data_IF_093533535341
#
_entry.id   IF_093533535341
#
_cell.length_a   1.000
_cell.length_b   1.000
_cell.length_c   1.000
_cell.angle_alpha   90.00
_cell.angle_beta   90.00
_cell.angle_gamma   90.00
#
_symmetry.space_group_name_H-M   'P 1'
#
loop_
_entity.id
_entity.type
_entity.pdbx_description
1 polymer ?
#
# COMPACT_ATOMS: atom_id res chain seq x y z
N UNK A 1 6.77 -25.65 15.17
CA UNK A 1 6.56 -24.44 14.81
C UNK A 1 7.78 -23.83 14.05
N UNK A 2 8.25 -24.28 12.80
CA UNK A 2 8.94 -24.04 12.10
C UNK A 2 8.27 -25.09 10.28
N UNK A 3 9.38 -24.46 9.58
CA UNK A 3 8.27 -24.11 8.58
C UNK A 3 6.85 -23.49 7.46
N UNK A 4 7.14 -22.57 7.39
CA UNK A 4 5.86 -21.52 6.96
C UNK A 4 6.93 -20.52 6.28
N UNK A 5 7.91 -20.58 5.05
CA UNK A 5 8.89 -19.78 4.55
C UNK A 5 9.29 -20.62 3.16
N UNK A 6 8.40 -21.35 2.66
CA UNK A 6 8.69 -21.48 1.18
C UNK A 6 6.99 -22.26 0.59
N UNK A 7 7.16 -20.67 0.06
CA UNK A 7 5.46 -20.61 -1.13
C UNK A 7 5.66 -18.82 -1.77
N UNK A 8 6.53 -18.44 -1.08
CA UNK A 8 6.10 -16.81 -1.24
C UNK A 8 6.99 -15.76 -2.21
N UNK A 9 7.69 -16.91 -3.23
CA UNK A 9 8.83 -16.32 -4.15
C UNK A 9 7.77 -15.58 -5.51
N UNK A 10 6.42 -15.61 -5.58
CA UNK A 10 5.96 -15.77 -7.14
C UNK A 10 4.85 -14.59 -6.92
N UNK A 11 3.99 -13.56 -5.67
CA UNK A 11 3.42 -12.66 -5.59
C UNK A 11 3.77 -11.60 -5.45
N UNK A 12 4.73 -11.34 -4.56
CA UNK A 12 5.65 -10.23 -4.01
C UNK A 12 6.23 -9.51 -5.44
N UNK A 13 6.44 -10.67 -6.15
CA UNK A 13 7.75 -10.20 -7.39
C UNK A 13 6.75 -9.61 -8.43
N UNK A 14 5.39 -9.60 -7.92
CA UNK A 14 4.40 -8.76 -9.56
C UNK A 14 4.09 -7.41 -8.63
N UNK A 15 4.14 -6.77 -7.50
CA UNK A 15 3.28 -5.33 -7.08
C UNK A 15 4.65 -4.34 -7.14
N UNK A 16 6.13 -5.16 -6.31
CA UNK A 16 7.01 -4.68 -6.05
C UNK A 16 7.74 -4.16 -7.76
N UNK A 17 7.64 -4.90 -8.58
CA UNK A 17 8.41 -5.47 -9.78
C UNK A 17 7.14 -4.27 -10.78
N UNK A 18 5.78 -4.84 -10.61
CA UNK A 18 4.82 -3.97 -11.73
C UNK A 18 5.21 -2.38 -11.56
N UNK A 19 4.97 -1.76 -10.23
CA UNK A 19 5.39 -0.37 -9.64
C UNK A 19 6.66 -0.25 -10.32
N UNK A 20 7.59 -0.88 -9.80
CA UNK A 20 9.48 -0.52 -10.27
C UNK A 20 9.65 -1.36 -11.40
N UNK A 21 8.82 -1.26 -12.53
CA UNK A 21 8.77 -2.10 -13.86
C UNK A 21 8.24 -1.26 -14.24
N UNK A 22 6.72 -0.81 -14.53
CA UNK A 22 6.02 0.26 -15.04
C UNK A 22 7.59 1.80 -14.66
N UNK A 23 7.67 2.02 -13.54
CA UNK A 23 9.15 3.28 -13.14
C UNK A 23 10.28 2.89 -14.04
N UNK A 24 10.59 1.66 -14.29
CA UNK A 24 11.86 1.26 -14.97
C UNK A 24 11.57 0.90 -16.19
N UNK A 25 10.25 1.02 -16.91
CA UNK A 25 9.69 1.09 -18.39
C UNK A 25 9.50 2.63 -18.80
N UNK A 26 9.33 3.64 -18.10
CA UNK A 26 9.13 4.92 -18.54
C UNK A 26 9.50 6.02 -18.28
N UNK A 27 10.59 5.65 -16.30
CA UNK A 27 10.91 7.06 -15.86
C UNK A 27 12.50 6.53 -16.24
N UNK A 28 13.17 5.95 -16.04
CA UNK A 28 14.83 5.83 -16.25
C UNK A 28 15.15 4.78 -15.95
N UNK A 29 16.18 4.01 -15.43
CA UNK A 29 16.62 3.15 -15.25
C UNK A 29 16.47 2.83 -13.81
N UNK A 30 15.95 2.02 -12.85
CA UNK A 30 15.67 1.89 -11.33
C UNK A 30 17.56 0.97 -11.08
N UNK A 31 17.85 1.60 -9.92
CA UNK A 31 19.32 1.03 -9.52
C UNK A 31 18.90 -0.98 -8.98
N UNK A 32 19.63 -1.62 -8.44
CA UNK A 32 19.21 -2.96 -8.04
C UNK A 32 18.26 -2.72 -6.31
N UNK A 33 19.78 -1.66 -5.45
CA UNK A 33 18.87 -1.56 -4.12
C UNK A 33 17.81 -0.63 -4.77
N UNK A 34 17.66 0.41 -5.33
CA UNK A 34 15.77 0.69 -5.13
C UNK A 34 14.99 0.07 -5.34
N UNK A 35 15.03 -1.02 -6.16
CA UNK A 35 14.41 -2.20 -6.41
C UNK A 35 14.08 -2.86 -5.70
N UNK A 36 15.17 -3.21 -4.55
CA UNK A 36 15.08 -3.99 -3.60
C UNK A 36 14.40 -3.53 -2.12
N UNK A 37 14.55 -2.17 -2.20
CA UNK A 37 13.80 -1.19 -0.98
C UNK A 37 12.47 -1.33 -1.36
N UNK A 38 11.94 -1.06 -2.95
CA UNK A 38 10.44 -1.13 -2.78
C UNK A 38 9.69 -2.33 -2.29
N UNK A 39 10.75 -3.34 -3.03
CA UNK A 39 10.09 -5.03 -2.85
C UNK A 39 9.89 -5.29 -1.04
N UNK A 40 10.58 -5.13 -0.98
CA UNK A 40 10.84 -5.23 0.83
C UNK A 40 9.80 -4.20 1.54
N UNK A 41 9.36 -2.56 1.18
CA UNK A 41 8.35 -1.95 1.55
C UNK A 41 6.72 -2.66 1.14
N UNK A 42 6.68 -3.82 0.19
CA UNK A 42 5.91 -4.23 -0.40
C UNK A 42 5.56 -6.11 0.19
N UNK A 43 6.36 -6.24 0.98
CA UNK A 43 6.53 -7.36 1.54
C UNK A 43 5.94 -7.70 2.50
N UNK A 44 5.54 -8.79 2.91
CA UNK A 44 4.63 -9.26 3.61
C UNK A 44 5.32 -8.73 5.32
N UNK A 45 6.80 -8.82 5.34
CA UNK A 45 7.34 -8.58 6.48
C UNK A 45 7.13 -6.99 6.77
N UNK A 46 6.69 -6.77 6.01
CA UNK A 46 6.92 -5.07 6.11
C UNK A 46 5.16 -4.43 6.66
N UNK A 47 4.42 -5.24 6.46
CA UNK A 47 2.88 -5.67 6.99
C UNK A 47 2.92 -6.22 8.84
N UNK A 48 3.91 -6.97 8.95
CA UNK A 48 3.59 -8.34 9.94
C UNK A 48 3.88 -6.85 11.60
N UNK A 49 4.60 -6.25 11.55
CA UNK A 49 4.49 -5.10 12.14
C UNK A 49 3.95 -3.57 12.16
N UNK A 50 3.62 -2.89 13.02
CA UNK A 50 3.75 -1.41 12.93
C UNK A 50 4.98 -0.27 12.83
N UNK A 51 5.06 -0.20 12.25
CA UNK A 51 6.38 0.64 12.26
C UNK A 51 5.66 2.25 11.97
N UNK A 52 4.91 2.44 12.04
CA UNK A 52 3.92 3.90 11.96
C UNK A 52 2.79 4.04 12.51
N UNK A 53 2.66 4.85 13.83
CA UNK A 53 1.76 4.81 14.68
C UNK A 53 0.28 5.13 13.66
N UNK A 54 0.08 6.06 13.00
CA UNK A 54 -0.83 5.72 11.94
C UNK A 54 -1.16 5.17 11.20
N UNK A 55 -0.67 3.93 10.74
CA UNK A 55 -0.35 3.03 10.20
C UNK A 55 -1.20 1.92 10.87
N UNK A 56 -1.17 2.06 11.94
CA UNK A 56 -1.19 0.92 13.01
C UNK A 56 -2.75 0.00 12.69
N UNK A 57 -3.78 1.08 12.76
CA UNK A 57 -5.13 0.34 12.38
C UNK A 57 -5.49 -0.22 10.89
N UNK A 58 -4.68 0.17 9.99
CA UNK A 58 -4.57 -0.43 8.57
C UNK A 58 -3.50 -2.08 8.62
N UNK A 59 -2.56 -1.71 9.32
CA UNK A 59 -1.93 -3.16 9.12
C UNK A 59 -2.52 -3.91 10.02
N UNK A 60 -3.29 -3.73 11.53
CA UNK A 60 -4.07 -4.76 11.91
C UNK A 60 -5.06 -5.46 11.59
N UNK A 61 -5.89 -4.08 10.86
CA UNK A 61 -6.74 -4.76 9.77
C UNK A 61 -7.34 -6.00 9.10
N UNK A 62 -5.87 -5.67 8.41
CA UNK A 62 -4.93 -6.48 7.50
C UNK A 62 -5.07 -7.96 7.67
N UNK A 63 -3.81 -7.60 9.10
CA UNK A 63 -3.59 -9.39 9.82
C UNK A 63 -4.44 -9.82 9.99
N UNK A 64 -5.47 -9.27 10.27
CA UNK A 64 -6.69 -9.64 11.41
C UNK A 64 -7.62 -10.75 9.92
N UNK A 65 -7.42 -10.01 8.75
CA UNK A 65 -8.01 -10.98 7.67
C UNK A 65 -7.57 -11.68 6.98
N UNK A 66 -5.73 -12.31 6.95
CA UNK A 66 -5.10 -12.77 6.74
C UNK A 66 -5.32 -13.96 7.98
N UNK A 67 -5.89 -13.60 8.65
CA UNK A 67 -5.71 -14.68 10.12
C UNK A 67 -7.25 -15.60 9.72
N UNK A 68 -8.02 -14.40 9.47
CA UNK A 68 -9.55 -14.99 9.36
C UNK A 68 -9.54 -15.75 8.13
N UNK A 69 -9.16 -15.65 6.72
CA UNK A 69 -8.83 -16.46 6.17
C UNK A 69 -8.02 -17.56 5.66
N UNK A 70 -7.38 -17.65 7.02
CA UNK A 70 -5.74 -18.88 7.11
C UNK A 70 -5.21 -18.64 5.43
N UNK A 71 -5.13 -17.24 5.18
CA UNK A 71 -3.78 -16.91 4.81
C UNK A 71 -2.88 -16.42 4.66
N UNK A 72 -1.67 -16.35 4.13
CA UNK A 72 -0.61 -15.59 4.55
C UNK A 72 -0.25 -14.23 2.95
N UNK A 73 -0.94 -15.21 2.13
CA UNK A 73 -1.23 -14.33 0.84
C UNK A 73 -2.19 -12.87 0.46
N UNK A 74 -1.41 -12.10 0.30
CA UNK A 74 -2.28 -10.88 -0.04
C UNK A 74 -3.41 -10.93 -1.28
N UNK A 75 -4.64 -11.39 -1.33
CA UNK A 75 -5.66 -11.27 -2.33
C UNK A 75 -6.75 -10.42 -1.95
N UNK A 76 -7.42 -10.64 -3.49
CA UNK A 76 -8.34 -10.02 -3.13
C UNK A 76 -9.64 -10.32 -2.19
N UNK A 77 -9.44 -11.28 -1.70
CA UNK A 77 -10.83 -12.19 -0.44
C UNK A 77 -9.84 -11.24 0.66
N UNK A 78 -8.51 -10.94 1.16
CA UNK A 78 -7.93 -10.48 2.29
C UNK A 78 -8.91 -9.02 1.96
N UNK A 79 -8.42 -8.36 1.01
CA UNK A 79 -8.72 -7.03 0.56
C UNK A 79 -10.31 -6.80 0.77
N UNK A 80 -11.01 -7.89 0.54
CA UNK A 80 -12.45 -7.25 0.52
C UNK A 80 -12.47 -7.54 2.05
N UNK A 81 -12.20 -8.41 2.46
CA UNK A 81 -12.25 -8.29 4.30
C UNK A 81 -12.21 -7.10 4.80
N UNK A 82 -10.86 -6.27 4.70
CA UNK A 82 -10.34 -5.01 5.16
C UNK A 82 -11.72 -4.11 4.73
N UNK A 83 -11.69 -3.91 3.55
CA UNK A 83 -12.84 -2.84 3.09
C UNK A 83 -13.94 -2.70 3.77
N UNK A 84 -14.18 -4.84 4.21
CA UNK A 84 -15.50 -4.95 4.67
C UNK A 84 -15.50 -4.50 6.11
N UNK A 85 -14.28 -4.95 6.71
CA UNK A 85 -14.34 -4.22 8.36
C UNK A 85 -14.39 -2.27 8.45
N UNK A 86 -14.23 -1.82 7.48
CA UNK A 86 -14.23 -0.47 7.71
C UNK A 86 -15.62 0.33 6.97
N UNK A 87 -16.41 -0.60 6.40
CA UNK A 87 -17.73 -0.05 5.94
C UNK A 87 -17.16 0.48 4.46
N UNK A 88 -16.56 0.15 4.02
CA UNK A 88 -16.34 1.14 2.76
C UNK A 88 -17.07 0.77 1.58
N UNK A 89 -17.75 -0.58 1.60
CA UNK A 89 -18.16 -1.15 0.06
C UNK A 89 -19.88 -1.04 0.27
N UNK A 90 -20.27 -0.65 -1.14
CA UNK A 90 -21.64 -0.82 -1.23
C UNK A 90 -21.87 -1.40 -2.38
N UNK A 91 -23.09 -2.51 -2.10
CA UNK A 91 -23.05 -4.21 -3.35
C UNK A 91 -21.77 -4.41 -4.00
N UNK A 92 -20.55 -4.99 -2.99
CA UNK A 92 -19.51 -5.13 -2.90
C UNK A 92 -18.49 -4.14 -3.68
N UNK A 93 -19.06 -3.26 -4.36
CA UNK A 93 -17.91 -1.80 -5.03
C UNK A 93 -17.57 -0.95 -3.92
N UNK A 94 -16.18 -0.50 -3.93
CA UNK A 94 -15.71 0.81 -2.92
C UNK A 94 -16.70 1.77 -3.23
N UNK A 95 -17.44 2.03 -1.97
CA UNK A 95 -17.93 3.67 -1.99
C UNK A 95 -16.99 4.72 -1.26
N UNK A 96 -16.59 5.72 -2.68
CA UNK A 96 -15.67 7.05 -1.99
C UNK A 96 -16.30 7.60 -1.23
N UNK A 97 -17.69 7.80 -1.20
CA UNK A 97 -18.58 8.72 -0.23
C UNK A 97 -18.29 7.72 1.59
N UNK A 98 -18.73 6.64 1.21
CA UNK A 98 -18.32 6.35 2.86
C UNK A 98 -16.65 6.28 3.20
N UNK A 99 -16.17 6.18 2.30
CA UNK A 99 -14.64 5.72 2.80
C UNK A 99 -14.19 7.55 3.03
N UNK A 100 -14.52 8.59 2.13
CA UNK A 100 -13.85 9.82 2.90
C UNK A 100 -14.74 9.69 3.89
N UNK A 101 -16.13 9.19 4.42
CA UNK A 101 -16.90 9.83 5.72
C UNK A 101 -15.52 9.36 6.73
N UNK A 102 -15.68 7.99 6.98
CA UNK A 102 -14.94 7.06 7.68
C UNK A 102 -13.17 7.62 8.17
N UNK A 103 -12.95 8.19 7.08
CA UNK A 103 -11.27 8.60 7.05
C UNK A 103 -11.40 10.19 7.09
N UNK A 104 -12.35 10.70 7.62
CA UNK A 104 -12.69 12.29 8.02
C UNK A 104 -12.82 12.38 9.81
N UNK A 105 -13.72 10.83 10.03
CA UNK A 105 -13.65 9.86 11.39
C UNK A 105 -12.31 9.63 12.07
N UNK A 106 -11.51 9.40 11.19
CA UNK A 106 -10.32 8.82 11.80
C UNK A 106 -9.57 9.88 11.73
N UNK A 107 -9.44 11.07 11.06
CA UNK A 107 -8.25 12.19 11.10
C UNK A 107 -8.96 12.84 12.30
N UNK A 108 -10.79 12.92 12.53
CA UNK A 108 -11.05 13.83 13.88
C UNK A 108 -10.91 13.35 14.74
N UNK A 109 -10.88 11.85 14.99
CA UNK A 109 -10.67 10.99 16.28
C UNK A 109 -9.03 10.89 16.54
N UNK A 110 -8.45 11.08 15.65
CA UNK A 110 -6.41 10.76 15.99
C UNK A 110 -5.67 11.92 14.94
N UNK A 111 -5.72 13.17 15.26
CA UNK A 111 -4.89 14.06 14.07
C UNK A 111 -3.51 13.70 13.50
N UNK A 112 -3.26 12.44 14.38
CA UNK A 112 -1.84 11.66 14.06
C UNK A 112 -1.82 11.32 12.45
N UNK A 113 -2.93 10.90 12.36
CA UNK A 113 -3.67 10.28 10.71
C UNK A 113 -4.09 10.95 9.94
N UNK A 114 -4.20 12.26 9.90
CA UNK A 114 -4.29 13.62 9.06
C UNK A 114 -3.41 13.78 7.79
N UNK A 115 -1.77 13.37 8.11
CA UNK A 115 -1.25 13.22 6.67
C UNK A 115 -1.47 12.38 6.20
N UNK A 116 -2.03 11.04 6.31
CA UNK A 116 -1.91 9.54 5.37
C UNK A 116 -3.50 10.02 4.77
N UNK A 117 -4.45 10.25 5.24
CA UNK A 117 -6.16 10.72 5.39
C UNK A 117 -5.81 11.77 4.40
N UNK A 118 -4.63 12.92 3.98
CA UNK A 118 -4.10 13.46 2.89
C UNK A 118 -3.79 13.39 2.05
N UNK A 119 -2.83 11.98 1.70
CA UNK A 119 -2.39 11.36 0.96
C UNK A 119 -3.19 10.51 0.13
N UNK A 120 -4.30 9.83 0.92
CA UNK A 120 -5.10 8.86 0.41
C UNK A 120 -6.26 9.40 -0.46
N UNK A 121 -6.95 10.99 0.78
CA UNK A 121 -7.85 11.67 -1.11
C UNK A 121 -6.88 11.84 -1.83
N UNK A 122 -5.69 12.16 -1.85
CA UNK A 122 -5.34 12.55 -2.98
C UNK A 122 -4.88 11.68 -3.88
N UNK A 123 -4.62 10.60 -3.57
CA UNK A 123 -4.08 9.14 -4.71
C UNK A 123 -5.05 8.54 -4.81
N UNK A 124 -6.14 8.10 -4.10
CA UNK A 124 -7.23 7.14 -4.12
C UNK A 124 -8.53 7.72 -4.61
N UNK A 125 -8.66 8.64 -4.47
CA UNK A 125 -10.28 9.60 -4.62
C UNK A 125 -10.43 9.51 -6.53
N UNK A 126 -11.55 9.94 -6.67
CA UNK A 126 -11.81 10.61 -8.45
C UNK A 126 -11.73 9.05 -9.12
N UNK A 127 -11.97 7.89 -8.55
CA UNK A 127 -11.27 6.63 -9.43
C UNK A 127 -10.14 6.57 -9.70
N UNK A 128 -9.13 7.57 -8.87
CA UNK A 128 -7.54 7.30 -8.98
C UNK A 128 -6.82 5.84 -8.83
N UNK A 129 -7.91 5.44 -7.41
CA UNK A 129 -7.67 4.13 -7.02
C UNK A 129 -7.41 2.72 -8.43
N UNK A 130 -8.27 3.14 -9.02
CA UNK A 130 -8.54 2.05 -10.01
C UNK A 130 -7.51 1.93 -11.53
N UNK A 131 -6.44 2.64 -10.88
CA UNK A 131 -5.31 3.22 -11.83
C UNK A 131 -3.90 2.41 -11.11
N UNK A 132 -4.53 1.63 -10.29
CA UNK A 132 -2.96 0.80 -9.55
C UNK A 132 -3.21 -0.55 -9.84
N UNK A 133 -1.93 -1.03 -10.55
CA UNK A 133 -1.88 -2.27 -11.02
C UNK A 133 -1.77 -3.68 -10.25
N UNK A 134 -1.87 -4.34 -10.01
CA UNK A 134 -2.48 -5.63 -9.00
C UNK A 134 -2.60 -7.25 -9.70
N UNK A 135 -2.13 -7.94 -8.53
CA UNK A 135 -1.99 -9.39 -9.05
C UNK A 135 -3.19 -9.46 -9.62
N UNK A 136 -4.62 -9.23 -9.19
CA UNK A 136 -5.55 -9.23 -9.54
C UNK A 136 -6.68 -8.14 -9.85
N UNK A 137 -6.41 -7.38 -11.71
CA UNK A 137 -6.93 -6.24 -12.07
C UNK A 137 -7.95 -6.43 -12.45
N UNK A 138 -9.13 -7.13 -12.29
CA UNK A 138 -10.34 -7.08 -12.13
C UNK A 138 -10.87 -6.77 -10.43
N UNK A 139 -9.93 -7.52 -9.22
CA UNK A 139 -10.41 -6.48 -8.17
C UNK A 139 -10.13 -5.34 -7.87
N UNK A 140 -11.10 -4.44 -7.60
CA UNK A 140 -11.66 -2.89 -7.10
C UNK A 140 -11.31 -2.77 -5.61
N UNK A 141 -11.61 -3.63 -4.49
CA UNK A 141 -10.90 -3.67 -3.46
C UNK A 141 -9.60 -3.75 -2.86
N UNK A 142 -8.80 -4.36 -3.90
CA UNK A 142 -7.08 -4.67 -3.93
C UNK A 142 -6.61 -3.27 -4.91
N UNK A 143 -7.38 -3.20 -5.39
CA UNK A 143 -6.50 -1.93 -6.13
C UNK A 143 -7.08 -0.45 -4.67
N UNK A 144 -8.41 -0.55 -4.26
CA UNK A 144 -8.06 0.30 -3.54
C UNK A 144 -7.38 0.39 -1.85
N UNK A 145 -6.93 -1.27 -1.66
CA UNK A 145 -5.93 -1.18 -0.15
C UNK A 145 -4.43 -0.73 -0.83
N UNK A 146 -4.07 -1.03 -2.01
CA UNK A 146 -2.74 -1.10 -2.81
C UNK A 146 -2.85 0.43 -2.21
N UNK A 147 -3.76 1.09 -3.00
CA UNK A 147 -3.78 2.64 -2.86
C UNK A 147 -3.72 3.22 -1.81
N UNK A 148 -4.31 3.12 -0.97
CA UNK A 148 -4.51 3.41 0.71
C UNK A 148 -2.82 2.97 1.33
N UNK A 149 -2.47 1.57 1.27
CA UNK A 149 -0.62 1.30 1.74
C UNK A 149 0.15 2.23 1.09
N UNK A 150 0.15 2.53 -0.12
CA UNK A 150 0.93 3.45 -0.94
C UNK A 150 0.52 5.00 -0.28
N UNK A 151 -0.03 5.09 0.13
CA UNK A 151 -0.53 7.03 0.51
C UNK A 151 -0.14 6.95 2.02
N UNK A 152 -0.69 5.54 2.71
CA UNK A 152 -0.49 5.62 4.33
C UNK A 152 1.10 5.96 4.24
N UNK A 153 2.14 4.87 3.26
CA UNK A 153 3.24 5.22 3.12
C UNK A 153 3.69 6.54 3.02
N UNK A 154 3.31 7.16 1.98
CA UNK A 154 4.01 8.71 1.78
C UNK A 154 3.86 9.78 2.88
N UNK A 155 2.33 9.48 3.47
CA UNK A 155 2.18 9.96 4.60
C UNK A 155 2.72 10.12 5.71
N UNK A 156 2.87 8.47 6.22
CA UNK A 156 3.85 8.43 7.30
C UNK A 156 4.74 9.47 7.37
N UNK A 157 4.89 10.42 8.71
CA UNK A 157 6.31 11.39 8.96
C UNK A 157 7.50 10.54 9.51
N UNK A 158 7.02 9.57 10.43
CA UNK A 158 7.62 9.05 11.49
C UNK A 158 7.72 7.77 11.56
N UNK A 159 8.28 7.03 11.48
CA UNK A 159 8.70 5.44 11.81
C UNK A 159 9.23 5.28 13.12
N UNK A 160 9.11 4.28 13.09
CA UNK A 160 9.79 4.09 14.52
C UNK A 160 11.54 3.14 14.61
N UNK A 161 12.06 3.48 14.97
CA UNK A 161 13.48 3.31 14.88
C UNK A 161 13.96 1.88 15.57
N UNK A 162 12.89 1.40 16.73
CA UNK A 162 13.07 0.10 17.29
C UNK A 162 11.89 -1.00 17.06
N UNK A 163 11.46 -1.78 16.88
CA UNK A 163 12.97 -2.84 16.98
C UNK A 163 13.45 -2.79 15.10
N UNK A 164 14.71 -3.44 15.71
CA UNK A 164 15.31 -3.56 14.23
C UNK A 164 14.67 -4.02 12.99
N UNK A 165 13.26 -4.25 12.93
CA UNK A 165 12.73 -4.40 12.09
C UNK A 165 12.23 -3.14 10.98
N UNK A 166 11.52 -2.35 12.05
CA UNK A 166 11.05 -1.09 11.54
C UNK A 166 12.40 0.31 11.45
N UNK A 167 13.40 -0.13 11.80
CA UNK A 167 14.53 0.44 11.22
C UNK A 167 15.07 0.38 9.89
N UNK A 168 14.73 -1.07 9.76
CA UNK A 168 14.79 -1.81 7.68
C UNK A 168 13.92 -0.88 7.09
N UNK A 169 12.88 -1.45 7.64
CA UNK A 169 11.54 -0.91 7.06
C UNK A 169 11.56 0.79 6.84
N UNK A 170 12.02 1.47 7.39
CA UNK A 170 12.28 2.44 7.98
C UNK A 170 12.94 3.59 6.45
N UNK A 171 14.02 2.63 6.52
CA UNK A 171 15.50 2.72 5.10
C UNK A 171 14.72 2.43 4.35
N UNK A 172 14.07 1.49 3.70
CA UNK A 172 13.48 0.68 2.86
C UNK A 172 12.51 1.85 2.09
N UNK A 173 11.45 2.46 2.71
CA UNK A 173 10.60 3.47 2.91
C UNK A 173 11.22 4.76 2.17
N UNK A 174 12.44 5.37 2.79
CA UNK A 174 13.27 6.32 2.45
C UNK A 174 13.78 6.00 1.10
N UNK A 175 14.10 5.07 0.57
CA UNK A 175 14.78 4.75 -0.32
C UNK A 175 13.57 4.76 -1.52
N UNK A 176 12.48 4.12 -0.58
CA UNK A 176 10.85 3.79 -2.02
C UNK A 176 10.58 5.03 -1.75
N UNK A 177 10.21 5.90 -1.14
CA UNK A 177 9.34 7.52 -1.04
C UNK A 177 9.91 8.15 -2.48
N UNK A 178 10.61 8.28 -3.15
CA UNK A 178 10.76 9.05 -4.21
C UNK A 178 10.70 7.78 -5.59
N UNK A 179 10.57 6.96 -5.68
CA UNK A 179 9.99 6.08 -6.65
C UNK A 179 8.94 6.09 -6.45
N UNK A 180 7.76 5.66 -5.32
CA UNK A 180 6.53 5.95 -5.06
C UNK A 180 6.26 7.26 -5.87
N UNK A 181 6.68 8.64 -5.64
CA UNK A 181 6.30 9.88 -6.15
C UNK A 181 6.07 9.93 -7.47
N UNK A 182 6.75 9.44 -8.18
CA UNK A 182 6.82 9.08 -9.80
C UNK A 182 5.78 8.73 -9.93
N UNK A 183 5.93 7.50 -9.62
CA UNK A 183 4.75 6.96 -9.60
C UNK A 183 2.76 7.32 -9.61
N UNK A 184 2.92 7.57 -8.38
CA UNK A 184 1.87 8.70 -8.22
C UNK A 184 1.59 9.53 -9.42
N UNK A 185 2.79 10.47 -9.58
CA UNK A 185 2.56 11.59 -10.28
C UNK A 185 2.28 11.02 -12.05
N UNK A 186 2.50 9.89 -12.58
CA UNK A 186 2.25 9.09 -13.47
C UNK A 186 0.59 9.30 -13.79
N UNK A 187 0.45 8.16 -12.73
CA UNK A 187 -1.03 7.34 -12.40
C UNK A 187 -2.06 8.83 -12.25
N UNK A 188 -1.33 10.11 -11.50
CA UNK A 188 -2.08 10.98 -11.64
C UNK A 188 -2.40 11.94 -12.72
N UNK A 189 -1.20 11.41 -13.58
CA UNK A 189 -1.47 12.49 -14.97
C UNK A 189 -1.07 13.65 -15.02
N UNK A 190 -0.03 14.03 -13.81
CA UNK A 190 0.48 15.31 -13.53
C UNK A 190 2.37 15.35 -13.99
N UNK A 191 2.58 13.83 -14.51
CA UNK A 191 4.06 13.65 -15.01
C UNK A 191 3.72 12.85 -16.74
N UNK A 192 3.79 13.22 -17.95
CA UNK A 192 4.54 12.34 -18.82
C UNK A 192 5.19 11.59 -18.64
N UNK A 193 5.93 10.88 -18.39
CA UNK A 193 7.14 10.06 -18.60
C UNK A 193 7.46 10.01 -20.13
N UNK A 194 8.37 11.39 -20.61
CA UNK A 194 8.80 11.28 -22.16
C UNK A 194 10.20 9.74 -22.33
N UNK A 195 9.74 8.53 -23.03
CA UNK A 195 11.05 8.06 -23.14
C UNK A 195 11.42 8.39 -24.10
N UNK A 196 12.80 8.80 -23.63
CA UNK A 196 14.35 8.63 -25.07
C UNK A 196 14.14 7.78 -25.13
#
# INVERSE_FOLDING_TARGET
>A
MGFRIIAFVLIVIWFGTQTVQANRRHCGCLKAYQIAACDAVFSPRAMEVTCCHPMKTFVDTNNQCLDELDTDEFTCAVSKCATGKYNFTTRDNIDLKKVKHVLQNISDSDPETTPLVKEIKKNCFDNRYLRYVTSDPCCDNMKYEVCAYVSCLMGCQKFYTHPHRCRRLAINVAICKPILQKYLDYINGESTCYSK
#
